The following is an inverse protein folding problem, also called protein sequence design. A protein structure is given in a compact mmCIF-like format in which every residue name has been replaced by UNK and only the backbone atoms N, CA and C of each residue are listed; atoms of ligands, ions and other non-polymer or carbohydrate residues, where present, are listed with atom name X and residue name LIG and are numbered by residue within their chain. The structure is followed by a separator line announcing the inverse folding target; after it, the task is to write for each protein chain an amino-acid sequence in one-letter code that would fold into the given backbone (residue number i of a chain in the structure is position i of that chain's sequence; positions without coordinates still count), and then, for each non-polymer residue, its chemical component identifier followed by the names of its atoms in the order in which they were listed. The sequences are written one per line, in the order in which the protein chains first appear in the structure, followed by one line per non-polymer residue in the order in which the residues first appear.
data_IF_853972909242
#
_entry.id   IF_853972909242
#
_cell.length_a   1.000
_cell.length_b   1.000
_cell.length_c   1.000
_cell.angle_alpha   90.00
_cell.angle_beta   90.00
_cell.angle_gamma   90.00
#
_symmetry.space_group_name_H-M   'P 1'
#
loop_
_entity.id
_entity.type
_entity.pdbx_description
1 polymer ?
#
# COMPACT_ATOMS: atom_id res chain seq x y z
N UNK A 1 -25.12 -10.87 -29.71
CA UNK A 1 -26.00 -10.17 -27.89
C UNK A 1 -25.09 -11.35 -26.74
N UNK A 2 -24.11 -10.32 -26.06
CA UNK A 2 -23.93 -11.20 -24.69
C UNK A 2 -22.56 -11.79 -25.62
N UNK A 3 -21.24 -10.29 -25.40
CA UNK A 3 -19.91 -10.94 -24.88
C UNK A 3 -19.52 -9.33 -24.56
N UNK A 4 -19.65 -8.98 -23.58
CA UNK A 4 -19.12 -7.63 -23.26
C UNK A 4 -19.33 -6.92 -21.42
N UNK A 5 -18.94 -8.50 -21.10
CA UNK A 5 -19.56 -8.70 -19.30
C UNK A 5 -17.95 -8.82 -18.51
N UNK A 6 -17.00 -9.46 -19.57
CA UNK A 6 -16.13 -9.44 -18.99
C UNK A 6 -14.57 -8.96 -18.95
N UNK A 7 -14.86 -7.78 -19.78
CA UNK A 7 -13.86 -6.58 -20.01
C UNK A 7 -14.18 -5.45 -18.49
N UNK A 8 -15.50 -5.39 -18.18
CA UNK A 8 -15.14 -3.84 -16.85
C UNK A 8 -15.25 -4.56 -15.66
N UNK A 9 -15.03 -5.77 -15.64
CA UNK A 9 -14.07 -6.30 -14.14
C UNK A 9 -12.68 -6.41 -13.84
N UNK A 10 -12.11 -6.70 -15.06
CA UNK A 10 -10.78 -6.36 -15.30
C UNK A 10 -10.10 -5.08 -14.96
N UNK A 11 -10.76 -4.11 -15.97
CA UNK A 11 -10.54 -2.79 -15.48
C UNK A 11 -10.58 -1.96 -14.50
N UNK A 12 -10.76 -2.85 -13.58
CA UNK A 12 -11.04 -2.16 -11.96
C UNK A 12 -10.21 -2.71 -11.22
N UNK A 13 -9.75 -3.69 -11.23
CA UNK A 13 -8.57 -4.62 -10.99
C UNK A 13 -7.13 -4.06 -11.38
N UNK A 14 -6.77 -3.43 -12.60
CA UNK A 14 -5.95 -3.36 -13.21
C UNK A 14 -5.60 -1.77 -12.98
N UNK A 15 -7.02 -0.69 -12.75
CA UNK A 15 -6.77 0.39 -12.03
C UNK A 15 -5.93 0.70 -10.58
N UNK A 16 -6.95 -0.04 -10.02
CA UNK A 16 -6.33 -0.47 -8.62
C UNK A 16 -5.00 -0.63 -8.13
N UNK A 17 -4.99 -1.47 -9.54
CA UNK A 17 -3.04 -1.95 -9.07
C UNK A 17 -1.87 -1.13 -9.48
N UNK A 18 -2.62 -0.24 -10.51
CA UNK A 18 -2.02 0.94 -10.43
C UNK A 18 -1.88 2.19 -9.65
N UNK A 19 -3.00 2.42 -9.08
CA UNK A 19 -3.47 2.97 -7.61
C UNK A 19 -2.07 2.57 -6.48
N UNK A 20 -2.38 1.49 -6.56
CA UNK A 20 -1.78 1.29 -5.49
C UNK A 20 0.06 1.04 -5.59
N UNK A 21 0.75 0.87 -7.26
CA UNK A 21 1.67 1.46 -7.56
C UNK A 21 1.83 2.95 -7.34
N UNK A 22 1.00 4.16 -7.44
CA UNK A 22 0.93 5.39 -7.82
C UNK A 22 1.63 5.58 -6.07
N UNK A 23 1.28 4.51 -5.19
CA UNK A 23 1.14 4.91 -3.64
C UNK A 23 2.76 4.72 -3.40
N UNK A 24 3.29 3.44 -3.90
CA UNK A 24 4.26 3.22 -3.46
C UNK A 24 5.40 4.53 -3.96
N UNK A 25 5.44 5.32 -5.18
CA UNK A 25 6.40 6.58 -5.19
C UNK A 25 5.85 7.43 -4.89
N UNK A 26 4.72 7.69 -4.37
CA UNK A 26 4.36 8.91 -3.50
C UNK A 26 4.93 8.41 -1.82
N UNK A 27 5.25 7.11 -1.35
CA UNK A 27 5.70 7.18 -0.43
C UNK A 27 7.75 6.71 -0.33
N UNK A 28 7.89 7.11 -1.45
CA UNK A 28 9.78 6.67 -1.85
C UNK A 28 9.45 8.66 -1.69
N UNK A 29 9.19 9.11 -2.53
CA UNK A 29 9.18 10.39 -1.68
C UNK A 29 9.11 11.14 -0.69
N UNK A 30 8.15 10.74 0.00
CA UNK A 30 7.48 10.98 0.90
C UNK A 30 9.09 10.61 2.32
N UNK A 31 9.52 9.12 2.21
CA UNK A 31 10.33 8.73 3.21
C UNK A 31 11.40 8.44 2.66
N UNK A 32 12.17 9.63 2.39
CA UNK A 32 13.61 8.96 1.26
C UNK A 32 14.52 8.45 2.20
N UNK A 33 14.49 8.78 3.29
CA UNK A 33 15.65 7.41 4.35
C UNK A 33 15.05 6.24 4.87
N UNK A 34 14.02 5.86 3.87
CA UNK A 34 13.40 4.01 3.76
C UNK A 34 14.09 3.61 2.76
N UNK A 35 14.61 2.23 2.66
CA UNK A 35 14.66 1.65 1.42
C UNK A 35 13.39 1.77 0.82
N UNK A 36 13.58 1.53 -0.80
CA UNK A 36 12.44 1.28 -1.76
C UNK A 36 11.72 0.20 -0.97
N UNK A 37 12.40 -1.06 -1.23
CA UNK A 37 12.06 -2.66 -0.33
C UNK A 37 11.13 -2.38 0.76
N UNK A 38 11.67 -1.78 1.40
CA UNK A 38 10.74 -1.70 2.85
C UNK A 38 9.42 -0.83 3.00
N UNK A 39 9.44 -0.02 1.73
CA UNK A 39 8.16 0.69 1.15
C UNK A 39 7.13 0.00 0.54
N UNK A 40 7.57 -0.96 -0.28
CA UNK A 40 6.89 -1.86 -1.22
C UNK A 40 6.82 -3.29 -0.42
N UNK A 41 7.40 -3.61 0.88
CA UNK A 41 6.89 -4.51 1.24
C UNK A 41 5.80 -4.32 2.86
N UNK A 42 6.00 -2.80 2.88
CA UNK A 42 5.36 -2.04 4.04
C UNK A 42 3.54 -1.86 3.12
N UNK A 43 3.78 -1.64 1.96
CA UNK A 43 2.32 -1.35 1.12
C UNK A 43 1.66 -2.43 0.61
N UNK A 44 2.74 -3.62 0.39
CA UNK A 44 2.10 -5.09 -0.41
C UNK A 44 1.22 -5.91 1.21
N UNK A 45 2.22 -5.84 2.37
CA UNK A 45 2.23 -6.51 3.57
C UNK A 45 0.41 -6.01 3.79
N UNK A 46 -0.38 -4.68 3.85
CA UNK A 46 -1.23 -4.09 3.94
C UNK A 46 -2.03 -3.67 3.04
N UNK A 47 -1.78 -3.89 1.65
CA UNK A 47 -2.75 -4.48 0.43
C UNK A 47 -3.43 -5.60 0.46
N UNK A 48 -2.31 -7.01 0.76
CA UNK A 48 -3.05 -7.94 1.13
C UNK A 48 -4.11 -8.58 2.23
N UNK A 49 -4.39 -7.24 2.75
CA UNK A 49 -5.52 -7.17 4.45
C UNK A 49 -6.62 -6.73 3.41
N UNK A 50 -7.05 -6.78 2.23
CA UNK A 50 -8.23 -6.33 1.61
C UNK A 50 -8.59 -6.98 0.47
N UNK A 51 -7.76 -8.21 0.27
CA UNK A 51 -7.59 -9.40 -0.81
C UNK A 51 -9.29 -9.81 -1.02
N UNK A 52 -9.77 -9.96 0.62
CA UNK A 52 -11.27 -10.34 0.61
C UNK A 52 -12.37 -9.19 0.56
N UNK A 53 -12.10 -8.11 0.70
CA UNK A 53 -12.75 -7.10 0.01
C UNK A 53 -13.88 -6.89 -1.07
N UNK A 54 -14.82 -6.77 -1.06
CA UNK A 54 -15.78 -6.30 -1.81
C UNK A 54 -15.89 -5.32 -2.33
N UNK A 55 -15.68 -4.15 -1.36
CA UNK A 55 -15.77 -2.65 -2.19
C UNK A 55 -14.34 -1.97 -2.44
N UNK A 56 -13.51 -1.77 -3.13
CA UNK A 56 -12.20 -1.50 -3.38
C UNK A 56 -11.86 -0.44 -4.02
N UNK A 57 -12.92 0.45 -3.75
CA UNK A 57 -12.71 1.98 -4.47
C UNK A 57 -11.59 2.65 -3.47
N UNK A 58 -11.71 2.31 -2.15
CA UNK A 58 -11.21 2.54 -1.11
C UNK A 58 -9.87 2.30 -1.04
N UNK A 59 -9.51 1.23 -1.23
CA UNK A 59 -8.04 0.09 -0.99
C UNK A 59 -7.06 0.87 -1.29
N UNK A 60 -6.50 1.56 -2.20
CA UNK A 60 -5.56 2.73 -2.41
C UNK A 60 -5.27 3.64 -1.60
N UNK A 61 -5.99 4.38 -0.90
CA UNK A 61 -5.91 5.35 0.40
C UNK A 61 -5.82 4.60 1.66
N UNK A 62 -6.35 3.41 1.97
CA UNK A 62 -5.88 2.83 3.24
C UNK A 62 -5.17 2.31 3.19
N UNK A 63 -4.07 1.52 2.04
CA UNK A 63 -3.47 1.27 1.42
C UNK A 63 -2.20 2.25 2.31
N UNK A 64 -2.43 3.58 1.28
CA UNK A 64 -0.95 4.61 1.52
C UNK A 64 -1.50 4.53 3.33
N UNK A 65 -2.54 4.68 4.01
CA UNK A 65 -2.93 5.26 5.15
C UNK A 65 -1.97 4.46 6.24
N UNK A 66 -1.98 2.36 5.87
CA UNK A 66 -1.92 1.99 6.73
C UNK A 66 -0.10 1.86 6.81
N UNK A 67 0.26 2.11 5.55
CA UNK A 67 1.74 1.95 4.94
C UNK A 67 2.42 3.33 5.96
N UNK A 68 1.66 3.95 5.96
CA UNK A 68 2.29 5.25 6.39
C UNK A 68 2.76 5.17 8.09
N UNK A 69 1.69 4.04 8.83
CA UNK A 69 1.88 3.97 10.04
C UNK A 69 2.43 2.77 10.28
N UNK A 70 3.13 1.75 9.81
CA UNK A 70 3.86 0.94 9.86
C UNK A 70 5.03 0.89 9.42
N UNK A 71 5.30 2.20 8.55
CA UNK A 71 6.60 2.83 8.65
C UNK A 71 7.07 3.85 9.32
N UNK A 72 6.24 4.77 9.93
CA UNK A 72 6.41 5.35 11.08
C UNK A 72 6.83 4.70 12.31
N UNK A 73 6.44 3.43 12.54
CA UNK A 73 6.23 2.74 13.80
C UNK A 73 8.16 1.97 13.63
N UNK A 74 8.47 1.57 12.58
CA UNK A 74 9.60 1.45 12.31
C UNK A 74 10.60 2.21 12.30
N UNK A 75 10.43 3.67 11.97
CA UNK A 75 11.18 4.51 11.81
C UNK A 75 11.95 5.36 13.22
N UNK A 76 10.77 4.62 14.41
CA UNK A 76 10.67 4.98 15.66
C UNK A 76 12.28 4.27 16.02
N UNK A 77 13.71 4.64 16.69
CA UNK A 77 14.62 4.02 17.11
C UNK A 77 13.99 3.94 18.68
N UNK A 78 13.65 2.44 18.47
CA UNK A 78 13.99 1.86 20.07
C UNK A 78 14.65 2.95 20.83
N UNK A 79 13.76 3.16 21.70
CA UNK A 79 14.41 3.86 22.91
C UNK A 79 14.22 2.86 23.89
N UNK A 80 15.62 2.41 23.61
CA UNK A 80 16.32 1.08 24.62
C UNK A 80 17.56 1.55 25.17
N UNK A 81 18.60 1.99 24.00
CA UNK A 81 19.87 2.24 24.84
C UNK A 81 20.05 3.67 26.05
N UNK A 82 19.64 3.06 27.03
CA UNK A 82 19.38 3.56 28.20
C UNK A 82 20.56 2.45 29.32
N UNK A 83 21.68 3.38 28.92
CA UNK A 83 22.83 2.74 29.85
C UNK A 83 22.34 3.38 31.11
N UNK A 84 22.36 2.19 32.63
CA UNK A 84 22.77 2.12 33.84
C UNK A 84 23.66 1.27 34.27
#
# INVERSE_FOLDING_TARGET
MASQRDDDESVIGDDELLQVEQVIERLMTRYPSVSPVDIEHAVRTVHKRFTDCRIRDFVPLLVEKGARRELADSTVPAVGDIVL
#
